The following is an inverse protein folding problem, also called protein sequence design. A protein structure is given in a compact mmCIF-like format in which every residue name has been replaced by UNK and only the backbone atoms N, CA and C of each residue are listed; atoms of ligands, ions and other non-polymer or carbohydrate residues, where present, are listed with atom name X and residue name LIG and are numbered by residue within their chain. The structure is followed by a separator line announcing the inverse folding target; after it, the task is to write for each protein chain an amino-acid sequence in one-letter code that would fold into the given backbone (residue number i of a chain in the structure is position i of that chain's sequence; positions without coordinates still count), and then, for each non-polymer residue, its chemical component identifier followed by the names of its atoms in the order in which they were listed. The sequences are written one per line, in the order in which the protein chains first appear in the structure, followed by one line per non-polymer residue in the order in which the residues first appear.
data_IF_059717140967
#
_entry.id   IF_059717140967
#
_cell.length_a   1.000
_cell.length_b   1.000
_cell.length_c   1.000
_cell.angle_alpha   90.00
_cell.angle_beta   90.00
_cell.angle_gamma   90.00
#
_symmetry.space_group_name_H-M   'P 1'
#
loop_
_entity.id
_entity.type
_entity.pdbx_description
1 polymer ?
#
# COMPACT_ATOMS: atom_id res chain seq x y z
N UNK A 1 33.59 -12.63 18.16
CA UNK A 1 33.69 -12.73 16.28
C UNK A 1 34.04 -13.50 15.50
N UNK A 2 33.84 -14.97 15.76
CA UNK A 2 33.71 -15.66 14.54
C UNK A 2 33.06 -16.46 13.88
N UNK A 3 31.75 -15.76 13.89
CA UNK A 3 30.49 -16.46 13.29
C UNK A 3 29.84 -15.42 12.15
N UNK A 4 30.10 -14.09 12.22
CA UNK A 4 29.81 -12.91 11.49
C UNK A 4 30.60 -12.53 9.70
N UNK A 5 31.87 -13.37 10.11
CA UNK A 5 32.17 -13.80 8.68
C UNK A 5 32.37 -14.88 7.94
N UNK A 6 31.49 -15.58 8.48
CA UNK A 6 30.82 -17.11 7.49
C UNK A 6 29.68 -16.51 6.35
N UNK A 7 28.81 -15.69 6.92
CA UNK A 7 27.59 -15.23 6.38
C UNK A 7 28.20 -14.10 5.55
N UNK A 8 29.12 -13.48 5.81
CA UNK A 8 30.00 -12.22 4.42
C UNK A 8 30.33 -13.48 3.32
N UNK A 9 30.90 -14.63 3.50
CA UNK A 9 31.79 -15.35 2.37
C UNK A 9 30.18 -15.85 1.76
N UNK A 10 29.55 -16.69 2.05
CA UNK A 10 28.15 -17.35 1.18
C UNK A 10 27.46 -15.67 0.37
N UNK A 11 27.64 -14.96 1.16
CA UNK A 11 27.00 -13.75 0.10
C UNK A 11 28.58 -13.26 -0.75
N UNK A 12 29.37 -12.88 -0.50
CA UNK A 12 30.14 -12.82 -1.82
C UNK A 12 30.56 -14.18 -2.44
N UNK A 13 29.98 -15.20 -2.66
CA UNK A 13 30.15 -16.30 -3.15
C UNK A 13 28.92 -16.22 -4.44
N UNK A 14 27.68 -15.61 -3.92
CA UNK A 14 26.56 -15.48 -4.93
C UNK A 14 26.78 -14.18 -5.69
N UNK A 15 27.94 -13.57 -5.05
CA UNK A 15 27.61 -12.33 -6.03
C UNK A 15 28.93 -12.13 -7.54
N UNK A 16 29.94 -13.26 -6.27
CA UNK A 16 30.75 -13.30 -7.90
C UNK A 16 30.49 -14.30 -9.11
N UNK A 17 29.43 -15.78 -8.71
CA UNK A 17 29.02 -16.37 -9.66
C UNK A 17 27.78 -15.65 -10.27
N UNK A 18 28.36 -15.06 -11.32
CA UNK A 18 27.76 -13.72 -12.28
C UNK A 18 26.73 -14.76 -13.38
N UNK A 19 25.50 -15.02 -13.14
CA UNK A 19 24.08 -14.99 -14.13
C UNK A 19 24.11 -16.71 -14.36
N UNK A 20 22.64 -16.96 -13.69
CA UNK A 20 21.56 -18.12 -14.46
C UNK A 20 20.54 -18.37 -13.92
N UNK A 21 20.57 -17.54 -12.58
CA UNK A 21 19.35 -18.20 -11.82
C UNK A 21 17.65 -17.13 -12.37
N UNK A 22 16.91 -18.50 -12.27
CA UNK A 22 15.68 -18.18 -12.73
C UNK A 22 14.98 -17.21 -11.17
N UNK A 23 13.48 -16.74 -11.66
CA UNK A 23 13.31 -16.03 -10.58
C UNK A 23 12.89 -16.81 -9.87
N UNK A 24 12.44 -18.17 -9.74
CA UNK A 24 11.82 -19.28 -8.77
C UNK A 24 12.96 -19.71 -8.03
N UNK A 25 14.21 -20.03 -8.78
CA UNK A 25 15.56 -19.92 -7.89
C UNK A 25 16.18 -19.24 -6.89
N UNK A 26 16.20 -17.99 -7.34
CA UNK A 26 16.09 -16.53 -6.66
C UNK A 26 15.26 -16.69 -5.25
N UNK A 27 13.80 -16.99 -5.03
CA UNK A 27 12.77 -16.92 -4.40
C UNK A 27 13.21 -18.17 -3.46
N UNK A 28 13.06 -19.26 -3.78
CA UNK A 28 13.80 -20.74 -3.08
C UNK A 28 15.34 -20.04 -2.11
N UNK A 29 15.97 -19.38 -2.62
CA UNK A 29 17.19 -18.79 -1.76
C UNK A 29 17.09 -18.05 -0.39
N UNK A 30 16.33 -16.95 -1.13
CA UNK A 30 15.70 -15.92 0.09
C UNK A 30 14.50 -16.67 0.85
N UNK A 31 13.88 -17.26 0.63
CA UNK A 31 13.50 -18.58 1.65
C UNK A 31 14.03 -18.78 2.34
N UNK A 32 15.11 -19.51 2.01
CA UNK A 32 15.75 -20.51 2.83
C UNK A 32 16.96 -19.72 3.53
N UNK A 33 17.50 -18.60 3.26
CA UNK A 33 18.38 -17.10 4.12
C UNK A 33 17.45 -16.64 5.45
N UNK A 34 16.30 -16.39 4.44
CA UNK A 34 15.49 -16.52 5.73
C UNK A 34 15.01 -17.48 6.55
N UNK A 35 14.71 -18.74 6.39
CA UNK A 35 14.21 -20.15 7.27
C UNK A 35 15.68 -20.16 8.22
N UNK A 36 16.90 -19.96 7.88
CA UNK A 36 18.12 -20.31 8.58
C UNK A 36 18.36 -18.90 9.48
N UNK A 37 17.79 -17.96 9.17
CA UNK A 37 18.34 -16.24 10.19
C UNK A 37 17.05 -16.73 10.85
N UNK A 38 15.65 -17.03 10.97
CA UNK A 38 14.70 -16.82 12.23
C UNK A 38 14.91 -18.44 12.91
N UNK A 39 15.25 -19.59 12.15
CA UNK A 39 16.01 -20.87 13.19
C UNK A 39 16.60 -20.39 14.02
N UNK A 40 18.03 -19.31 13.71
CA UNK A 40 19.24 -18.97 14.28
C UNK A 40 18.79 -17.67 15.17
N UNK A 41 17.79 -17.07 14.90
CA UNK A 41 16.93 -16.12 16.07
C UNK A 41 16.29 -16.94 17.45
N UNK A 42 15.08 -17.78 16.61
CA UNK A 42 14.73 -18.58 17.44
C UNK A 42 15.78 -19.38 18.76
N UNK A 43 16.96 -19.95 18.31
CA UNK A 43 17.68 -20.62 19.28
C UNK A 43 18.91 -19.29 19.89
N UNK A 44 18.87 -18.46 19.61
CA UNK A 44 19.41 -17.42 20.73
C UNK A 44 18.32 -16.89 22.03
N UNK A 45 16.82 -16.81 21.52
CA UNK A 45 15.96 -16.08 21.92
C UNK A 45 15.46 -17.05 22.78
N UNK A 46 15.83 -18.29 22.96
CA UNK A 46 15.93 -19.32 24.34
C UNK A 46 17.06 -19.44 25.54
N UNK A 47 18.09 -18.40 25.18
CA UNK A 47 19.17 -18.28 26.00
C UNK A 47 19.21 -16.83 26.49
N UNK A 48 18.81 -15.81 26.05
CA UNK A 48 19.01 -14.56 26.24
C UNK A 48 17.43 -14.06 26.65
N UNK A 49 17.18 -13.55 28.01
CA UNK A 49 15.72 -12.88 27.82
C UNK A 49 16.28 -11.25 27.15
N UNK A 50 15.91 -10.59 26.04
CA UNK A 50 16.12 -9.28 25.80
C UNK A 50 14.83 -8.65 25.16
N UNK A 51 15.04 -7.75 25.28
CA UNK A 51 13.69 -6.23 24.60
C UNK A 51 13.70 -6.24 23.55
N UNK A 52 12.40 -6.01 23.47
CA UNK A 52 11.64 -5.96 22.10
C UNK A 52 12.65 -4.83 21.42
N UNK A 53 13.12 -3.43 22.04
CA UNK A 53 14.33 -3.07 21.45
C UNK A 53 15.28 -3.84 20.30
N UNK A 54 15.56 -4.79 20.70
CA UNK A 54 16.76 -5.83 19.94
C UNK A 54 16.26 -6.43 18.45
N UNK A 55 15.75 -6.71 18.85
CA UNK A 55 14.82 -7.72 18.29
C UNK A 55 14.29 -6.18 16.43
N UNK A 56 14.06 -5.55 16.91
CA UNK A 56 13.83 -4.53 15.61
C UNK A 56 14.98 -3.37 15.24
N UNK A 57 16.09 -3.56 15.73
CA UNK A 57 17.11 -3.52 15.45
C UNK A 57 17.76 -4.35 14.06
N UNK A 58 17.53 -5.37 14.60
CA UNK A 58 18.47 -6.83 13.78
C UNK A 58 16.93 -6.74 12.39
N UNK A 59 15.59 -6.73 12.34
CA UNK A 59 14.74 -6.84 11.37
C UNK A 59 15.38 -5.78 10.43
N UNK A 60 15.90 -4.30 10.84
CA UNK A 60 15.82 -3.49 10.16
C UNK A 60 17.53 -3.60 9.50
N UNK A 61 18.21 -4.60 9.93
CA UNK A 61 19.73 -4.51 9.29
C UNK A 61 19.12 -5.63 8.32
N UNK A 62 18.37 -7.10 8.53
CA UNK A 62 17.85 -7.76 7.11
C UNK A 62 17.12 -7.15 6.22
N UNK A 63 16.02 -6.20 6.49
CA UNK A 63 15.50 -5.10 5.70
C UNK A 63 16.13 -4.55 4.96
N UNK A 64 18.01 -3.75 4.98
CA UNK A 64 18.39 -3.55 4.52
C UNK A 64 19.24 -4.41 3.26
N UNK A 65 19.81 -5.50 3.69
CA UNK A 65 19.93 -6.60 2.80
C UNK A 65 19.58 -7.21 1.54
N UNK A 66 17.87 -7.30 1.75
CA UNK A 66 16.83 -7.93 1.03
C UNK A 66 16.76 -7.07 -0.26
N UNK A 67 16.74 -5.34 0.08
CA UNK A 67 17.13 -4.56 -0.78
C UNK A 67 18.09 -4.79 -1.90
N UNK A 68 19.14 -5.34 -1.99
CA UNK A 68 20.02 -5.64 -2.82
C UNK A 68 19.93 -6.91 -4.01
N UNK A 69 18.95 -7.40 -3.15
CA UNK A 69 18.29 -9.07 -4.13
C UNK A 69 17.27 -9.05 -5.06
N UNK A 70 16.03 -8.13 -4.41
CA UNK A 70 14.98 -7.71 -5.26
C UNK A 70 14.79 -6.72 -6.21
N UNK A 71 15.50 -6.67 -7.30
CA UNK A 71 15.50 -5.65 -8.57
C UNK A 71 14.86 -6.43 -9.91
N UNK A 72 13.48 -5.77 -9.65
CA UNK A 72 12.69 -5.08 -11.07
C UNK A 72 11.65 -5.18 -11.23
N UNK A 73 10.24 -5.33 -9.57
CA UNK A 73 8.86 -5.40 -9.48
C UNK A 73 8.46 -4.49 -8.53
N UNK A 74 7.63 -3.09 -8.41
CA UNK A 74 7.17 -2.80 -7.19
C UNK A 74 6.00 -3.24 -6.03
N UNK A 75 5.45 -4.42 -6.98
CA UNK A 75 4.16 -4.86 -6.41
C UNK A 75 4.40 -6.13 -5.28
N UNK A 76 5.82 -6.98 -6.06
CA UNK A 76 6.49 -8.51 -5.62
C UNK A 76 6.90 -7.68 -4.29
N UNK A 77 7.56 -6.32 -4.18
CA UNK A 77 8.26 -6.09 -3.15
C UNK A 77 7.27 -5.35 -1.97
N UNK A 78 6.57 -4.58 -2.49
CA UNK A 78 5.56 -4.31 -1.08
C UNK A 78 4.70 -5.52 -0.27
N UNK A 79 4.14 -6.41 -1.23
CA UNK A 79 3.83 -7.87 -0.80
C UNK A 79 4.85 -8.49 -0.14
N UNK A 80 6.25 -9.15 -0.39
CA UNK A 80 6.80 -9.88 -0.09
C UNK A 80 7.30 -9.32 1.59
N UNK A 81 7.64 -7.20 1.94
CA UNK A 81 7.38 -7.26 2.93
C UNK A 81 6.69 -7.75 3.51
N UNK A 82 5.10 -7.79 3.04
CA UNK A 82 3.81 -7.61 3.77
C UNK A 82 4.09 -8.62 4.66
N UNK A 83 3.98 -9.80 3.50
CA UNK A 83 3.64 -11.10 4.11
C UNK A 83 5.11 -11.42 4.70
N UNK A 84 5.89 -11.41 5.14
CA UNK A 84 7.40 -10.91 5.75
C UNK A 84 7.10 -10.91 7.20
N UNK A 85 6.52 -9.22 7.51
CA UNK A 85 5.98 -8.92 8.28
C UNK A 85 5.18 -9.58 9.15
N UNK A 86 3.89 -10.28 9.22
CA UNK A 86 3.16 -11.85 9.48
C UNK A 86 3.56 -12.67 10.20
N UNK A 87 4.57 -13.07 9.41
CA UNK A 87 5.77 -14.61 9.52
C UNK A 87 6.54 -14.19 10.97
N UNK A 88 7.09 -12.96 10.97
CA UNK A 88 8.06 -12.44 12.32
C UNK A 88 6.75 -11.92 13.15
N UNK A 89 5.25 -11.73 13.17
CA UNK A 89 4.43 -11.52 14.00
C UNK A 89 3.92 -12.82 14.26
N UNK A 90 4.52 -13.90 13.74
CA UNK A 90 3.54 -15.11 14.55
C UNK A 90 2.12 -14.93 13.98
N UNK A 91 1.72 -14.49 12.87
CA UNK A 91 0.03 -14.22 12.33
C UNK A 91 -0.16 -15.19 11.69
N UNK A 92 0.78 -15.92 10.98
CA UNK A 92 0.76 -16.84 9.55
C UNK A 92 1.48 -17.94 9.55
N UNK A 93 1.55 -19.66 9.79
CA UNK A 93 2.24 -20.39 9.79
C UNK A 93 3.03 -20.53 7.95
N UNK A 94 4.00 -21.06 8.13
CA UNK A 94 5.05 -21.34 7.29
C UNK A 94 4.48 -21.55 5.90
N UNK A 95 3.79 -22.37 6.22
CA UNK A 95 2.90 -23.16 4.66
C UNK A 95 1.87 -22.55 4.41
N UNK A 96 0.99 -21.29 5.10
CA UNK A 96 -0.02 -21.03 4.49
C UNK A 96 0.82 -19.55 3.34
N UNK A 97 1.67 -19.42 3.99
CA UNK A 97 2.51 -18.25 2.92
C UNK A 97 2.51 -18.77 2.03
N UNK A 98 3.39 -20.29 1.64
CA UNK A 98 3.56 -20.93 0.35
C UNK A 98 2.31 -20.78 -0.49
N UNK A 99 1.22 -21.09 -0.12
CA UNK A 99 0.04 -21.74 -0.34
C UNK A 99 -0.80 -20.05 -1.10
N UNK A 100 -0.96 -18.98 -0.22
CA UNK A 100 -0.83 -17.86 -0.93
C UNK A 100 -0.11 -17.38 -1.90
N UNK A 101 1.52 -17.14 -2.02
CA UNK A 101 2.36 -16.86 -3.05
C UNK A 101 2.21 -17.64 -4.41
N UNK A 102 1.58 -18.62 -4.43
CA UNK A 102 1.61 -19.72 -5.55
C UNK A 102 -0.23 -18.94 -5.86
N UNK A 103 -0.86 -18.55 -5.28
CA UNK A 103 -2.31 -18.39 -6.06
C UNK A 103 -2.43 -17.42 -6.78
N UNK A 104 -0.94 -16.40 -6.45
CA UNK A 104 -0.60 -14.87 -7.12
C UNK A 104 -0.31 -14.84 -8.89
N UNK A 105 -1.37 -14.69 -9.70
CA UNK A 105 -1.19 -14.79 -10.72
C UNK A 105 0.18 -14.02 -10.99
N UNK A 106 1.05 -14.68 -12.15
CA UNK A 106 2.38 -14.25 -12.55
C UNK A 106 1.99 -13.00 -13.58
N UNK A 107 1.88 -11.57 -13.38
CA UNK A 107 1.72 -10.62 -14.25
C UNK A 107 2.77 -11.41 -15.61
N UNK A 108 2.59 -11.25 -16.63
CA UNK A 108 3.76 -10.82 -18.02
C UNK A 108 3.51 -9.49 -18.27
N UNK A 109 4.66 -8.71 -17.77
CA UNK A 109 4.98 -7.32 -17.80
C UNK A 109 5.14 -7.12 -19.56
N UNK A 110 4.17 -6.89 -20.00
CA UNK A 110 4.37 -5.96 -21.57
C UNK A 110 3.22 -4.70 -21.45
N UNK A 111 4.16 -3.42 -21.41
CA UNK A 111 3.75 -2.21 -22.30
C UNK A 111 2.83 -1.24 -21.32
N UNK A 112 3.62 0.26 -21.57
CA UNK A 112 3.15 1.27 -20.34
C UNK A 112 1.69 1.62 -19.99
N UNK A 113 0.77 0.91 -20.22
CA UNK A 113 -0.53 1.15 -19.71
C UNK A 113 -0.86 0.51 -18.33
N UNK A 114 -1.41 1.45 -17.79
CA UNK A 114 -2.16 1.10 -16.00
C UNK A 114 -3.21 0.04 -16.57
N UNK A 115 -3.41 -0.92 -15.32
CA UNK A 115 -4.41 -1.62 -15.15
C UNK A 115 -5.42 -1.01 -14.74
N UNK A 116 -7.10 -1.81 -15.55
CA UNK A 116 -8.12 -1.12 -14.81
C UNK A 116 -8.19 -1.02 -13.77
N UNK A 117 -9.32 -0.14 -13.00
CA UNK A 117 -9.43 -0.20 -11.64
C UNK A 117 -10.97 -0.49 -12.24
N UNK A 118 -11.98 -2.07 -11.39
CA UNK A 118 -13.71 -1.49 -11.55
C UNK A 118 -14.05 -1.25 -10.01
N UNK A 119 -14.80 -0.34 -10.23
CA UNK A 119 -15.65 -0.03 -8.72
C UNK A 119 -17.18 -0.25 -9.09
N UNK A 120 -17.85 -0.53 -7.71
CA UNK A 120 -19.27 -0.08 -7.69
C UNK A 120 -19.71 1.47 -7.73
N UNK A 121 -20.45 1.58 -8.56
CA UNK A 121 -20.80 2.98 -8.26
C UNK A 121 -21.67 3.53 -7.02
N UNK A 122 -22.31 2.24 -6.32
CA UNK A 122 -23.13 1.87 -5.30
C UNK A 122 -22.06 2.54 -4.01
N UNK A 123 -20.91 2.13 -4.19
CA UNK A 123 -19.97 2.42 -2.90
C UNK A 123 -19.64 3.93 -2.29
N UNK A 124 -19.61 4.97 -3.57
CA UNK A 124 -19.63 6.19 -3.41
C UNK A 124 -20.89 6.34 -2.62
N UNK A 125 -22.46 5.94 -3.32
CA UNK A 125 -22.96 6.62 -1.83
C UNK A 125 -23.26 5.52 -0.95
N UNK A 126 -22.64 4.84 -0.57
CA UNK A 126 -22.61 4.30 0.89
C UNK A 126 -22.01 4.54 1.42
N UNK A 127 -20.95 5.00 1.15
CA UNK A 127 -19.76 6.38 1.87
C UNK A 127 -20.08 7.29 2.48
N UNK A 128 -21.39 8.11 1.43
CA UNK A 128 -21.77 9.48 1.44
C UNK A 128 -22.59 9.00 2.72
N UNK A 129 -23.28 7.97 3.29
CA UNK A 129 -24.23 7.41 3.79
C UNK A 129 -23.89 7.56 5.34
N UNK A 130 -22.58 6.64 4.97
CA UNK A 130 -21.45 6.26 6.57
C UNK A 130 -21.10 8.01 6.85
N UNK A 131 -20.72 8.82 6.13
CA UNK A 131 -20.26 10.03 6.10
C UNK A 131 -20.99 11.10 6.41
N UNK A 132 -22.01 11.22 6.76
CA UNK A 132 -23.40 11.96 6.91
C UNK A 132 -23.04 12.50 7.97
N UNK A 133 -22.85 11.53 8.81
CA UNK A 133 -22.63 12.47 10.53
C UNK A 133 -21.82 13.56 10.52
N UNK A 134 -20.51 13.31 9.82
CA UNK A 134 -19.37 13.62 9.69
C UNK A 134 -19.85 15.07 8.94
N UNK A 135 -20.35 15.12 7.57
CA UNK A 135 -20.68 15.92 6.61
C UNK A 135 -21.77 16.78 7.71
N UNK A 136 -22.71 16.32 8.28
CA UNK A 136 -23.45 17.64 8.89
C UNK A 136 -22.94 18.39 9.83
N UNK A 137 -21.64 18.08 10.31
CA UNK A 137 -20.94 18.65 11.00
C UNK A 137 -19.59 19.34 10.67
N UNK A 138 -19.50 19.46 9.05
CA UNK A 138 -18.63 20.19 8.43
C UNK A 138 -17.25 19.38 8.81
N UNK A 139 -17.15 18.10 9.07
CA UNK A 139 -16.11 17.11 9.85
C UNK A 139 -15.76 16.53 8.34
N UNK A 140 -14.36 16.34 7.79
CA UNK A 140 -13.79 15.77 6.69
C UNK A 140 -13.72 13.96 7.26
N UNK A 141 -14.06 13.33 6.43
CA UNK A 141 -14.26 11.78 6.85
C UNK A 141 -13.43 10.70 5.47
N UNK A 142 -12.47 10.08 5.64
CA UNK A 142 -11.95 8.98 4.73
C UNK A 142 -12.16 7.59 4.89
N UNK A 143 -12.08 6.85 4.20
CA UNK A 143 -11.51 5.27 3.61
C UNK A 143 -10.55 4.64 2.79
N UNK A 144 -10.34 3.60 3.04
CA UNK A 144 -9.45 2.53 2.47
C UNK A 144 -10.57 1.95 1.11
N UNK A 145 -9.96 2.35 0.21
CA UNK A 145 -10.60 1.61 -0.83
C UNK A 145 -9.80 0.50 -1.33
N UNK A 146 -10.29 -1.27 -0.80
CA UNK A 146 -9.46 -2.36 -0.75
C UNK A 146 -10.33 -3.44 -1.61
N UNK A 147 -9.43 -4.15 -2.46
CA UNK A 147 -9.75 -4.87 -3.36
C UNK A 147 -8.71 -6.13 -4.00
N UNK A 148 -9.13 -6.69 -5.28
CA UNK A 148 -8.46 -7.99 -5.62
C UNK A 148 -8.21 -7.97 -6.94
N UNK A 149 -6.93 -8.76 -7.15
CA UNK A 149 -6.49 -8.46 -9.00
C UNK A 149 -7.01 -9.34 -9.38
N UNK A 150 -7.67 -9.74 -10.43
CA UNK A 150 -8.28 -11.01 -11.60
C UNK A 150 -7.06 -11.20 -12.17
N UNK A 151 -7.52 -12.69 -12.41
CA UNK A 151 -6.96 -13.16 -13.82
C UNK A 151 -6.66 -12.31 -15.43
N UNK A 152 -7.08 -11.71 -15.43
CA UNK A 152 -7.44 -10.57 -16.88
C UNK A 152 -5.98 -9.56 -16.32
N UNK A 153 -6.06 -9.26 -15.15
CA UNK A 153 -5.24 -8.18 -14.68
C UNK A 153 -5.45 -7.22 -14.22
N UNK A 154 -7.11 -6.65 -13.72
CA UNK A 154 -7.81 -5.95 -13.63
C UNK A 154 -8.28 -5.83 -12.09
N UNK A 155 -7.83 -4.56 -11.68
CA UNK A 155 -8.37 -4.51 -10.16
C UNK A 155 -10.04 -4.37 -9.85
N UNK A 156 -10.42 -5.38 -8.50
CA UNK A 156 -11.71 -5.09 -8.69
C UNK A 156 -12.15 -4.14 -6.99
N UNK A 157 -12.60 -2.84 -6.70
CA UNK A 157 -12.70 -2.45 -5.46
C UNK A 157 -13.72 -3.21 -4.78
N UNK A 158 -13.48 -4.20 -3.75
CA UNK A 158 -14.37 -5.44 -3.48
C UNK A 158 -14.38 -4.74 -1.50
N UNK A 159 -13.02 -3.86 -1.38
CA UNK A 159 -13.84 -3.63 -0.05
C UNK A 159 -13.68 -1.68 0.52
N UNK A 160 -14.79 -1.68 1.34
CA UNK A 160 -14.80 -0.27 1.72
C UNK A 160 -14.36 -0.37 3.00
N UNK A 161 -13.44 -0.02 3.43
CA UNK A 161 -12.65 0.26 4.85
C UNK A 161 -12.60 1.23 5.63
N UNK A 162 -13.28 1.50 6.86
CA UNK A 162 -13.54 3.11 7.17
C UNK A 162 -12.88 2.75 8.71
N UNK A 163 -11.67 3.45 8.48
CA UNK A 163 -10.88 3.00 10.21
C UNK A 163 -11.88 4.17 10.57
N UNK A 164 -11.31 3.81 12.42
CA UNK A 164 -10.84 4.95 13.46
C UNK A 164 -10.81 5.95 12.91
N UNK A 165 -10.57 7.40 13.15
CA UNK A 165 -10.32 8.23 12.98
C UNK A 165 -10.64 9.44 13.45
N UNK A 166 -9.74 10.33 13.33
CA UNK A 166 -9.87 11.98 14.25
C UNK A 166 -10.43 12.80 12.67
N UNK A 167 -11.43 13.40 13.29
CA UNK A 167 -11.55 14.22 11.82
C UNK A 167 -11.76 15.67 12.07
N UNK A 168 -11.56 16.25 11.15
CA UNK A 168 -11.31 18.35 11.06
C UNK A 168 -12.36 18.27 9.97
N UNK A 169 -12.17 19.73 9.45
CA UNK A 169 -12.89 20.41 8.85
C UNK A 169 -12.53 20.50 7.44
N UNK A 170 -11.24 20.07 7.17
CA UNK A 170 -10.14 20.25 6.04
C UNK A 170 -9.28 18.96 5.83
N UNK A 171 -9.42 18.54 6.97
CA UNK A 171 -8.06 16.60 7.36
C UNK A 171 -8.57 15.45 8.02
N UNK A 172 -8.28 14.70 8.01
CA UNK A 172 -8.85 13.60 9.21
C UNK A 172 -7.44 13.06 9.29
N UNK A 173 -7.27 12.29 10.45
CA UNK A 173 -6.25 10.96 10.66
C UNK A 173 -6.80 9.87 10.81
N UNK A 174 -6.34 8.92 10.02
CA UNK A 174 -6.89 7.51 10.47
C UNK A 174 -6.08 7.22 11.88
N UNK A 175 -6.95 6.05 12.69
CA UNK A 175 -6.21 5.84 13.41
C UNK A 175 -6.46 3.88 13.60
N UNK A 176 -5.17 3.59 14.19
CA UNK A 176 -5.13 2.56 13.87
C UNK A 176 -4.80 1.88 12.46
N UNK A 177 -3.98 2.37 11.44
CA UNK A 177 -3.85 1.94 10.17
C UNK A 177 -3.15 0.80 10.25
N UNK A 178 -2.84 -0.01 11.31
CA UNK A 178 -2.26 -1.62 11.42
C UNK A 178 -3.57 -2.13 11.30
N UNK A 179 -4.73 -2.08 11.64
CA UNK A 179 -5.80 -3.34 11.81
C UNK A 179 -6.06 -3.01 10.30
N UNK A 180 -6.00 -2.21 9.72
CA UNK A 180 -6.86 -1.69 8.09
C UNK A 180 -5.79 -2.37 7.10
N UNK A 181 -4.13 -3.11 7.79
CA UNK A 181 -3.06 -3.87 7.04
C UNK A 181 -3.72 -5.29 7.71
N UNK A 182 -3.64 -5.86 8.35
CA UNK A 182 -3.96 -6.95 9.41
C UNK A 182 -5.45 -7.28 8.44
N UNK A 183 -6.37 -6.78 8.37
CA UNK A 183 -7.36 -6.91 7.44
C UNK A 183 -7.27 -7.26 6.37
N UNK A 184 -6.77 -5.94 5.63
CA UNK A 184 -6.34 -6.58 4.05
C UNK A 184 -5.98 -8.22 3.87
N UNK A 185 -4.27 -8.07 4.65
CA UNK A 185 -3.85 -9.05 4.72
C UNK A 185 -4.72 -10.69 4.78
N UNK A 186 -5.31 -10.88 6.12
CA UNK A 186 -6.24 -11.87 6.71
C UNK A 186 -7.61 -11.96 5.37
N UNK A 187 -8.18 -11.03 4.50
CA UNK A 187 -8.31 -11.29 3.51
C UNK A 187 -7.98 -11.22 2.38
N UNK A 188 -6.91 -11.30 2.16
CA UNK A 188 -5.92 -11.44 0.37
C UNK A 188 -6.09 -10.46 -0.44
N UNK A 189 -6.56 -9.07 0.62
CA UNK A 189 -7.12 -7.96 -0.20
C UNK A 189 -5.79 -7.14 -0.55
N UNK A 190 -5.70 -5.79 -1.51
CA UNK A 190 -5.07 -5.08 -1.79
C UNK A 190 -4.89 -3.56 -1.63
N UNK A 191 -4.12 -2.64 -1.22
CA UNK A 191 -4.75 -1.20 -1.40
C UNK A 191 -4.81 -0.54 -2.40
N UNK A 192 -6.11 -0.13 -2.82
CA UNK A 192 -6.55 0.33 -4.05
C UNK A 192 -6.64 1.51 -4.27
N UNK A 193 -6.49 2.24 -3.16
CA UNK A 193 -6.88 3.84 -2.76
C UNK A 193 -7.24 3.88 -2.01
N UNK A 194 -8.17 5.43 -1.94
CA UNK A 194 -8.81 5.96 -0.82
C UNK A 194 -10.20 6.57 -1.24
N UNK A 195 -11.26 6.89 -0.54
CA UNK A 195 -11.84 7.83 -0.64
C UNK A 195 -12.08 8.90 0.76
N UNK A 196 -12.17 9.80 0.15
CA UNK A 196 -12.45 11.20 1.32
C UNK A 196 -13.80 12.04 1.04
N UNK A 197 -14.14 12.53 2.06
CA UNK A 197 -15.14 13.84 1.77
C UNK A 197 -14.86 15.00 2.19
N UNK A 198 -15.05 15.93 0.87
CA UNK A 198 -14.84 17.45 0.88
C UNK A 198 -16.12 18.36 1.58
N UNK A 199 -16.56 18.17 2.80
CA UNK A 199 -17.94 18.82 2.94
C UNK A 199 -18.34 19.80 2.69
N UNK A 200 -17.56 21.43 2.88
CA UNK A 200 -17.60 22.54 1.87
C UNK A 200 -16.69 22.94 1.00
N UNK A 201 -15.65 22.54 0.91
CA UNK A 201 -14.38 22.24 -0.23
C UNK A 201 -14.60 22.31 -1.78
N UNK A 202 -14.05 22.64 -2.46
CA UNK A 202 -14.36 21.91 -4.21
C UNK A 202 -13.80 20.52 -4.54
N UNK A 203 -14.21 20.03 -5.25
CA UNK A 203 -13.64 18.61 -5.54
C UNK A 203 -12.54 18.85 -6.34
N UNK A 204 -12.01 18.16 -5.26
CA UNK A 204 -9.98 18.82 -6.24
C UNK A 204 -9.24 18.32 -4.91
N UNK A 205 -8.04 17.60 -5.51
CA UNK A 205 -6.72 17.35 -4.26
C UNK A 205 -6.32 18.61 -3.59
N UNK A 206 -6.07 18.49 -2.04
CA UNK A 206 -5.50 19.40 -1.34
C UNK A 206 -3.99 19.21 -1.60
N UNK A 207 -3.26 19.82 -0.91
CA UNK A 207 -1.87 19.22 -0.40
C UNK A 207 -1.52 18.46 0.33
N UNK A 208 -2.88 18.16 1.68
CA UNK A 208 -2.28 17.19 2.33
C UNK A 208 -3.09 15.67 1.67
N UNK A 209 -3.94 15.99 1.08
CA UNK A 209 -4.39 14.81 0.47
C UNK A 209 -3.29 13.95 -0.45
N UNK A 210 -2.71 15.16 -1.74
CA UNK A 210 -1.66 14.49 -2.13
C UNK A 210 -0.09 14.13 -1.45
N UNK A 211 -0.16 14.29 -0.43
CA UNK A 211 0.89 13.97 0.30
C UNK A 211 0.30 12.44 1.14
N UNK A 212 -1.17 12.37 0.94
CA UNK A 212 -1.63 11.35 1.78
C UNK A 212 -1.46 10.27 0.69
N UNK A 213 -2.20 10.58 -0.79
CA UNK A 213 -2.01 9.92 -1.76
C UNK A 213 -0.57 9.07 -2.65
N UNK A 214 0.36 9.89 -1.67
CA UNK A 214 1.30 9.74 -2.57
C UNK A 214 2.25 8.11 -2.40
N UNK A 215 1.78 7.63 -0.92
CA UNK A 215 1.48 6.82 -0.43
C UNK A 215 1.46 5.76 -1.20
N UNK A 216 -0.22 5.46 -1.23
CA UNK A 216 -1.02 4.58 -2.19
C UNK A 216 -0.17 4.40 -3.21
N UNK A 217 0.54 5.64 -3.76
CA UNK A 217 0.32 5.32 -5.79
C UNK A 217 1.95 5.27 -5.70
N UNK A 218 2.91 5.08 -4.56
CA UNK A 218 3.76 4.94 -4.45
C UNK A 218 4.20 3.25 -4.54
N UNK A 219 3.36 3.01 -3.73
CA UNK A 219 2.86 1.28 -3.75
C UNK A 219 2.59 0.52 -4.65
N UNK A 220 1.45 1.33 -5.13
CA UNK A 220 0.22 0.76 -6.28
C UNK A 220 0.51 1.64 -7.10
N UNK A 221 0.86 1.91 -8.20
CA UNK A 221 0.72 2.86 -9.76
C UNK A 221 -0.34 3.11 -10.20
N UNK A 222 -1.23 2.11 -9.88
CA UNK A 222 -2.62 1.90 -10.64
C UNK A 222 -4.06 3.16 -9.23
N UNK A 223 -2.70 3.41 -8.40
CA UNK A 223 -4.05 3.88 -7.10
C UNK A 223 -4.76 5.26 -7.47
N UNK A 224 -5.55 5.08 -7.00
CA UNK A 224 -6.63 6.19 -6.85
C UNK A 224 -6.97 7.08 -5.94
N UNK A 225 -7.34 8.25 -5.80
CA UNK A 225 -7.66 9.01 -4.90
C UNK A 225 -9.01 9.59 -5.02
N UNK A 226 -10.55 9.23 -4.34
CA UNK A 226 -11.73 9.85 -4.60
C UNK A 226 -12.19 11.09 -3.82
N UNK A 227 -12.61 12.09 -3.86
CA UNK A 227 -12.87 12.84 -3.65
C UNK A 227 -14.41 12.74 -3.83
N UNK A 228 -15.25 13.01 -2.60
CA UNK A 228 -16.34 13.50 -2.57
C UNK A 228 -16.94 14.57 -2.19
N UNK A 229 -17.90 15.61 -2.77
CA UNK A 229 -17.74 17.12 -2.41
C UNK A 229 -18.97 17.34 -2.66
N UNK A 230 -20.01 17.40 -1.44
CA UNK A 230 -21.62 17.13 -1.41
C UNK A 230 -21.82 18.48 -2.01
N UNK A 231 -21.25 19.66 -1.27
CA UNK A 231 -21.90 20.67 -1.82
C UNK A 231 -20.91 21.88 -2.79
N UNK A 232 -19.89 21.34 -3.37
CA UNK A 232 -19.50 21.64 -4.76
C UNK A 232 -21.12 21.75 -5.76
N UNK A 233 -21.18 22.93 -6.66
CA UNK A 233 -21.94 23.44 -7.25
C UNK A 233 -22.04 22.73 -8.92
N UNK A 234 -20.58 22.55 -9.00
CA UNK A 234 -19.71 22.07 -10.03
C UNK A 234 -19.51 20.77 -10.56
N UNK A 235 -18.83 20.13 -9.09
CA UNK A 235 -18.36 18.77 -9.48
C UNK A 235 -18.47 17.84 -8.46
N UNK A 236 -19.31 17.01 -7.94
CA UNK A 236 -19.67 16.34 -6.64
C UNK A 236 -18.84 15.01 -6.35
N UNK A 237 -17.95 15.02 -7.40
CA UNK A 237 -17.11 13.79 -7.19
C UNK A 237 -16.42 14.07 -8.00
N UNK A 238 -15.03 12.96 -7.48
CA UNK A 238 -13.98 12.98 -8.81
C UNK A 238 -12.95 11.76 -8.53
N UNK A 239 -12.22 11.29 -9.30
CA UNK A 239 -11.30 10.40 -9.53
C UNK A 239 -10.51 10.97 -9.83
N UNK A 240 -9.07 10.53 -9.03
CA UNK A 240 -7.96 11.55 -9.01
C UNK A 240 -6.36 10.69 -8.65
N UNK A 241 -5.49 11.03 -9.38
CA UNK A 241 -4.37 10.63 -9.40
C UNK A 241 -2.89 11.43 -9.56
N UNK A 242 -1.97 10.99 -8.85
CA UNK A 242 -0.69 12.29 -9.24
C UNK A 242 0.13 11.75 -10.21
N UNK A 243 0.33 12.76 -10.76
CA UNK A 243 1.23 12.68 -12.26
C UNK A 243 2.53 12.01 -12.26
N UNK A 244 2.54 10.91 -12.64
CA UNK A 244 3.85 9.93 -13.36
C UNK A 244 4.96 10.23 -14.58
N UNK A 245 6.26 10.86 -14.42
CA UNK A 245 6.95 11.39 -13.10
C UNK A 245 6.70 12.35 -12.19
N UNK A 246 6.29 13.05 -13.01
CA UNK A 246 6.29 14.66 -12.78
C UNK A 246 5.61 14.77 -11.24
N UNK A 247 4.69 14.58 -10.89
CA UNK A 247 3.73 14.84 -9.53
C UNK A 247 4.41 14.03 -8.51
N UNK A 248 4.53 12.36 -8.99
CA UNK A 248 5.29 11.49 -7.63
C UNK A 248 6.64 12.21 -7.46
N UNK A 249 7.35 12.86 -8.34
CA UNK A 249 9.06 13.18 -7.80
C UNK A 249 9.04 14.66 -7.12
N UNK A 250 7.66 15.42 -7.46
CA UNK A 250 7.61 16.65 -6.56
C UNK A 250 7.18 16.44 -4.91
N UNK A 251 6.26 15.55 -4.66
CA UNK A 251 5.57 15.31 -3.43
C UNK A 251 6.83 14.18 -2.98
N UNK A 252 7.69 13.63 -3.45
CA UNK A 252 9.06 12.66 -2.86
C UNK A 252 9.91 13.66 -2.47
N UNK A 253 10.23 14.87 -3.27
CA UNK A 253 11.41 15.61 -2.81
C UNK A 253 10.68 16.90 -1.66
N UNK A 254 9.97 16.97 -1.61
CA UNK A 254 8.89 17.92 -0.73
C UNK A 254 9.54 17.74 1.08
N UNK A 255 9.88 18.19 1.34
CA UNK A 255 10.65 18.81 3.00
C UNK A 255 10.05 19.64 3.65
N UNK A 256 8.86 20.25 3.32
CA UNK A 256 7.53 21.24 4.17
C UNK A 256 6.87 20.25 5.01
N UNK A 257 6.41 20.32 6.26
CA UNK A 257 5.66 19.91 6.90
C UNK A 257 4.09 19.29 6.21
N UNK A 258 3.70 18.24 6.14
CA UNK A 258 2.69 17.38 5.25
C UNK A 258 1.53 17.93 5.97
N UNK A 259 1.39 18.09 6.90
CA UNK A 259 0.13 18.12 8.17
C UNK A 259 -0.38 19.34 7.64
N UNK A 260 0.49 20.92 7.21
CA UNK A 260 0.33 22.22 6.59
C UNK A 260 -0.01 22.07 5.42
N UNK A 261 -0.87 23.07 5.07
CA UNK A 261 -1.40 23.66 3.82
C UNK A 261 -0.34 23.85 2.92
N UNK A 262 0.64 23.32 2.07
CA UNK A 262 0.99 24.52 1.12
C UNK A 262 1.05 24.08 -0.37
N UNK A 263 1.90 25.18 -1.29
CA UNK A 263 1.73 24.76 -2.39
C UNK A 263 2.94 24.69 -3.05
N UNK A 264 2.89 23.63 -4.03
CA UNK A 264 3.72 23.08 -4.56
C UNK A 264 3.94 23.61 -6.15
N UNK A 265 5.01 23.74 -6.44
CA UNK A 265 5.21 25.11 -7.68
C UNK A 265 5.04 23.71 -9.00
N UNK A 266 3.39 24.45 -10.12
CA UNK A 266 3.93 23.52 -11.23
C UNK A 266 4.97 24.35 -12.10
N UNK A 267 5.56 24.02 -12.77
CA UNK A 267 6.19 24.98 -14.05
C UNK A 267 5.56 24.66 -15.26
N UNK A 268 4.89 24.04 -15.28
CA UNK A 268 3.95 23.48 -16.51
C UNK A 268 2.81 22.57 -16.76
N UNK A 269 2.73 21.77 -15.60
CA UNK A 269 2.22 20.47 -16.02
C UNK A 269 1.40 20.54 -14.44
N UNK A 270 0.37 20.06 -14.53
CA UNK A 270 -0.75 19.52 -13.25
C UNK A 270 0.12 18.38 -12.43
N UNK A 271 0.04 18.23 -10.98
CA UNK A 271 0.84 17.59 -10.11
C UNK A 271 -0.27 16.63 -10.09
N UNK A 272 -1.67 16.30 -10.19
CA UNK A 272 -2.47 15.49 -10.06
C UNK A 272 -3.65 15.85 -11.61
N UNK A 273 -3.94 14.56 -11.96
CA UNK A 273 -5.03 15.13 -13.34
C UNK A 273 -5.85 13.89 -12.67
N UNK A 274 -7.29 14.17 -13.63
CA UNK A 274 -8.86 13.13 -13.38
C UNK A 274 -8.31 11.51 -14.18
N UNK A 275 -8.36 10.70 -13.54
CA UNK A 275 -7.98 9.33 -13.80
C UNK A 275 -9.26 8.52 -13.97
N UNK A 276 -10.24 9.22 -14.58
CA UNK A 276 -11.31 8.46 -15.17
C UNK A 276 -12.03 7.47 -16.01
N UNK A 277 -10.01 7.82 -16.77
CA UNK A 277 -9.69 7.02 -18.15
C UNK A 277 -9.66 5.78 -18.06
N UNK A 278 -9.13 5.41 -16.52
CA UNK A 278 -9.01 3.51 -16.31
C UNK A 278 -9.54 3.14 -14.88
N UNK A 279 -10.83 4.00 -14.63
CA UNK A 279 -11.37 3.68 -13.39
C UNK A 279 -12.76 3.74 -14.64
N UNK A 280 -13.27 1.90 -14.32
CA UNK A 280 -15.12 1.84 -15.03
C UNK A 280 -15.20 1.86 -13.78
N UNK A 281 -16.75 2.03 -13.71
CA UNK A 281 -17.99 2.12 -12.86
C UNK A 281 -18.66 1.28 -13.46
N UNK A 282 -18.59 -0.49 -12.42
CA UNK A 282 -19.34 -1.59 -12.46
C UNK A 282 -20.33 -1.83 -11.78
N UNK A 283 -21.47 -1.62 -12.08
CA UNK A 283 -22.60 -1.84 -10.91
C UNK A 283 -22.79 -3.62 -10.20
N UNK A 284 -21.82 -4.14 -11.20
CA UNK A 284 -22.34 -5.53 -10.97
C UNK A 284 -21.23 -6.23 -9.74
N UNK A 285 -19.95 -4.46 -9.49
CA UNK A 285 -19.04 -5.34 -8.68
C UNK A 285 -19.73 -5.59 -7.23
N UNK A 286 -19.20 -6.23 -6.79
CA UNK A 286 -19.68 -6.38 -5.05
C UNK A 286 -18.84 -6.42 -4.54
N UNK A 287 -19.51 -5.77 -2.76
CA UNK A 287 -18.12 -5.33 -2.00
C UNK A 287 -18.95 -5.20 -0.95
N UNK A 288 -17.93 -5.56 0.36
CA UNK A 288 -18.12 -5.20 1.94
C UNK A 288 -18.15 -3.79 2.07
N UNK A 289 -18.70 -3.40 3.06
CA UNK A 289 -18.60 -2.37 3.67
C UNK A 289 -17.80 -2.88 5.25
N UNK A 290 -16.97 -2.23 6.00
CA UNK A 290 -16.02 -2.83 7.16
C UNK A 290 -15.63 -1.36 7.46
N UNK A 291 -16.27 -1.28 8.98
CA UNK A 291 -16.60 0.18 9.94
C UNK A 291 -15.26 -0.45 11.06
N UNK A 292 -14.69 0.67 11.23
CA UNK A 292 -13.89 0.04 12.42
C UNK A 292 -14.22 1.22 13.78
N UNK A 293 -14.55 2.40 13.36
CA UNK A 293 -14.65 3.16 14.29
C UNK A 293 -15.35 3.03 15.37
#
# INVERSE_FOLDING_TARGET
MGEDMTNSHILLDVITEGRKKTQSEWMEEILDVIAKTCKNIKKQDEDVMIDGGGMMRRLLSINKQIRFCVMREHSIRSMLKQYFWLFICGVVPEMEVEKCISSIPHPTITDLTLRKILVSPYLFKDFVDIAKPNLDLNLEIGAVLAGTLDIDGKYHITALLVPAQKCQSFSFEALNEDMLHIYCITHSLIHIGEIHTHPSQKCQLSSIDLHNHYWFQNELPEAISVVVAPNDSTRRFGVYRITNPKGMSVLRKCNKNQADFHFHETSSEPIYNDCSEYTIFDPNIRYSVVDFR
#
